data_IF_359516485103
#
_entry.id   IF_359516485103
#
_cell.length_a   1.000
_cell.length_b   1.000
_cell.length_c   1.000
_cell.angle_alpha   90.00
_cell.angle_beta   90.00
_cell.angle_gamma   90.00
#
_symmetry.space_group_name_H-M   'P 1'
#
loop_
_entity.id
_entity.type
_entity.pdbx_description
1 polymer ?
#
# COMPACT_ATOMS: atom_id res chain seq x y z
N UNK A 1 -5.10 -11.93 -8.13
CA UNK A 1 -5.22 -11.94 -9.14
C UNK A 1 -5.80 -13.35 -10.18
N UNK A 2 -6.68 -13.96 -10.03
CA UNK A 2 -6.82 -14.74 -11.07
C UNK A 2 -6.82 -14.28 -13.00
N UNK A 3 -6.09 -15.24 -13.40
CA UNK A 3 -5.59 -15.35 -14.78
C UNK A 3 -6.44 -15.37 -15.32
N UNK A 4 -8.10 -15.41 -15.06
CA UNK A 4 -9.14 -15.25 -16.10
C UNK A 4 -10.18 -14.28 -15.72
N UNK A 5 -9.76 -14.08 -14.22
CA UNK A 5 -10.86 -12.71 -14.07
C UNK A 5 -9.48 -11.46 -14.62
N UNK A 6 -8.34 -11.65 -14.16
CA UNK A 6 -7.46 -10.55 -15.11
C UNK A 6 -7.84 -10.64 -17.08
N UNK A 7 -7.82 -11.63 -17.75
CA UNK A 7 -8.27 -11.64 -19.09
C UNK A 7 -10.08 -11.16 -19.22
N UNK A 8 -11.00 -11.03 -18.36
CA UNK A 8 -12.32 -10.79 -18.73
C UNK A 8 -12.00 -9.28 -18.34
N UNK A 9 -11.24 -8.59 -17.23
CA UNK A 9 -11.47 -6.93 -17.17
C UNK A 9 -10.94 -6.62 -18.51
N UNK A 10 -9.73 -7.44 -18.68
CA UNK A 10 -8.55 -6.59 -19.91
C UNK A 10 -9.86 -6.37 -20.99
N UNK A 11 -10.95 -7.79 -21.30
CA UNK A 11 -11.32 -7.66 -22.46
C UNK A 11 -12.69 -6.64 -22.59
N UNK A 12 -13.02 -6.49 -21.36
CA UNK A 12 -14.26 -5.61 -20.95
C UNK A 12 -13.84 -4.44 -20.73
N UNK A 13 -12.48 -3.89 -20.80
CA UNK A 13 -12.20 -2.46 -21.30
C UNK A 13 -11.91 -2.48 -22.11
N UNK A 14 -11.70 -3.42 -23.24
CA UNK A 14 -11.36 -3.22 -24.44
C UNK A 14 -12.33 -3.02 -24.88
N UNK A 15 -13.81 -3.81 -25.11
CA UNK A 15 -15.07 -3.74 -25.59
C UNK A 15 -15.83 -2.66 -25.83
N UNK A 16 -15.53 -1.75 -24.38
CA UNK A 16 -16.03 -0.43 -23.90
C UNK A 16 -15.37 0.46 -24.26
N UNK A 17 -14.38 0.75 -25.24
CA UNK A 17 -13.67 1.18 -26.27
C UNK A 17 -12.46 2.12 -25.17
N UNK A 18 -12.58 1.60 -24.31
CA UNK A 18 -11.01 2.21 -23.31
C UNK A 18 -9.99 2.50 -23.71
N UNK A 19 -9.58 3.95 -24.27
CA UNK A 19 -7.68 4.05 -25.22
C UNK A 19 -6.77 3.44 -24.54
N UNK A 20 -6.79 4.29 -22.95
CA UNK A 20 -5.88 3.84 -22.12
C UNK A 20 -6.15 2.50 -21.08
N UNK A 21 -5.30 1.18 -21.39
CA UNK A 21 -5.37 0.51 -19.86
C UNK A 21 -4.51 0.27 -19.57
N UNK A 22 -4.22 -0.09 -18.11
CA UNK A 22 -3.22 0.14 -17.22
C UNK A 22 -3.82 -1.72 -16.23
N UNK A 23 -2.58 -2.34 -16.04
CA UNK A 23 -2.59 -3.15 -15.21
C UNK A 23 -1.48 -2.82 -14.23
N UNK A 24 -2.27 -3.06 -12.82
CA UNK A 24 -1.48 -2.41 -11.82
C UNK A 24 -1.73 -3.20 -10.06
N UNK A 25 -0.56 -3.08 -9.67
CA UNK A 25 -0.77 -3.87 -8.66
C UNK A 25 0.27 -2.51 -7.39
N UNK A 26 -1.12 -2.07 -6.63
CA UNK A 26 -0.38 -1.06 -5.54
C UNK A 26 0.13 -1.56 -4.43
N UNK A 27 0.86 -0.85 -3.40
CA UNK A 27 1.44 -1.11 -1.99
C UNK A 27 0.45 -1.08 -0.82
N UNK A 28 0.33 -1.48 0.26
CA UNK A 28 -0.20 -1.00 1.52
C UNK A 28 -0.41 0.24 1.67
N UNK A 29 -1.32 0.89 2.16
CA UNK A 29 -1.40 1.91 2.57
C UNK A 29 -2.61 2.09 3.86
N UNK A 30 -1.80 2.37 4.65
CA UNK A 30 -2.31 2.67 6.14
C UNK A 30 -2.47 4.36 6.60
N UNK A 31 -3.65 4.84 7.30
CA UNK A 31 -3.70 6.11 7.80
C UNK A 31 -4.21 5.98 8.90
N UNK A 32 -3.48 6.81 10.09
CA UNK A 32 -4.23 6.54 10.83
C UNK A 32 -3.96 8.10 12.01
N UNK A 33 -4.55 8.23 12.53
CA UNK A 33 -4.12 9.42 13.79
C UNK A 33 -3.91 9.19 15.10
N UNK A 34 -2.71 10.28 15.52
CA UNK A 34 -2.32 9.92 16.99
C UNK A 34 -2.10 10.92 17.92
N UNK A 35 -2.23 10.51 19.03
CA UNK A 35 -2.45 11.36 19.88
C UNK A 35 -1.53 12.46 20.50
N UNK A 36 -0.39 12.38 20.22
CA UNK A 36 1.38 13.06 20.40
C UNK A 36 1.79 13.13 19.11
N UNK A 37 2.55 14.63 19.44
CA UNK A 37 4.31 14.04 18.01
C UNK A 37 5.10 13.00 18.49
N UNK A 38 5.16 12.46 19.39
CA UNK A 38 5.69 11.34 20.09
C UNK A 38 5.41 10.20 19.80
N UNK A 39 3.89 10.00 19.83
CA UNK A 39 3.56 8.87 19.53
C UNK A 39 3.70 8.99 17.77
N UNK A 40 3.27 9.69 17.42
CA UNK A 40 3.88 10.06 15.47
C UNK A 40 5.25 10.15 15.44
N UNK A 41 6.40 10.34 15.90
CA UNK A 41 7.52 9.82 16.03
C UNK A 41 8.32 8.15 16.13
N UNK A 42 7.45 7.71 17.07
CA UNK A 42 7.32 6.61 17.40
C UNK A 42 7.12 5.03 16.29
N UNK A 43 5.86 5.68 15.96
CA UNK A 43 5.02 4.88 14.66
C UNK A 43 5.78 5.27 13.35
N UNK A 44 6.32 6.13 13.11
CA UNK A 44 6.85 6.36 11.84
C UNK A 44 8.44 5.31 12.10
N UNK A 45 9.13 5.81 12.85
CA UNK A 45 10.44 4.89 12.88
C UNK A 45 10.27 3.57 13.24
N UNK A 46 9.10 2.83 13.27
CA UNK A 46 8.80 1.51 13.30
C UNK A 46 8.39 0.97 11.74
N UNK A 47 7.78 2.16 11.03
CA UNK A 47 7.29 1.96 9.67
C UNK A 47 7.92 1.94 8.85
N UNK A 48 9.46 2.84 8.94
CA UNK A 48 10.71 3.48 8.37
C UNK A 48 11.46 1.56 8.34
N UNK A 49 11.86 1.26 9.58
CA UNK A 49 12.22 0.51 9.86
C UNK A 49 11.94 -1.27 9.66
N UNK A 50 10.39 -1.06 8.98
CA UNK A 50 9.84 -2.30 8.90
C UNK A 50 9.44 -2.09 6.95
N UNK A 51 10.63 -0.95 6.36
CA UNK A 51 10.31 -0.84 4.86
C UNK A 51 9.18 -0.33 3.93
N UNK A 52 8.52 0.51 5.11
CA UNK A 52 7.67 2.05 4.53
C UNK A 52 8.29 3.14 4.68
N UNK A 53 9.19 3.22 3.86
CA UNK A 53 9.89 4.41 3.23
C UNK A 53 9.21 5.65 3.13
N UNK A 54 8.10 5.50 2.61
CA UNK A 54 7.23 6.87 1.91
C UNK A 54 5.97 7.27 3.31
N UNK A 55 6.63 6.49 4.79
CA UNK A 55 5.73 7.19 6.39
C UNK A 55 6.02 8.46 5.95
N UNK A 56 4.79 9.12 6.71
CA UNK A 56 5.18 10.27 7.01
C UNK A 56 3.52 10.77 7.91
N UNK A 57 3.74 12.39 8.42
CA UNK A 57 2.91 12.68 9.21
C UNK A 57 3.02 14.56 9.21
N UNK A 58 1.76 14.91 9.76
CA UNK A 58 1.14 15.94 9.80
C UNK A 58 0.54 16.39 11.12
N UNK A 59 0.79 17.30 11.77
CA UNK A 59 -0.23 17.90 12.32
C UNK A 59 -1.60 18.24 11.80
N UNK A 60 -2.70 18.03 12.09
CA UNK A 60 -4.03 18.84 11.91
C UNK A 60 -4.41 19.19 13.31
N UNK A 61 -5.89 19.60 12.89
CA UNK A 61 -6.22 20.87 14.20
C UNK A 61 -6.50 19.87 15.47
N UNK A 62 -6.52 18.76 15.73
CA UNK A 62 -6.88 17.93 16.85
C UNK A 62 -6.15 16.31 17.38
N UNK A 63 -4.71 16.15 15.89
CA UNK A 63 -4.28 15.34 15.72
C UNK A 63 -3.12 15.73 15.01
N UNK A 64 -2.13 14.45 15.21
CA UNK A 64 -1.64 13.79 14.60
C UNK A 64 -1.62 13.07 13.06
N UNK A 65 -2.39 13.22 11.71
CA UNK A 65 -2.37 12.38 11.02
C UNK A 65 -1.11 11.89 10.31
N UNK A 66 -0.81 10.60 9.85
CA UNK A 66 0.00 9.43 9.53
C UNK A 66 -0.64 8.89 8.26
N UNK A 67 0.42 9.09 7.46
CA UNK A 67 0.27 8.02 6.50
C UNK A 67 1.55 6.99 6.32
N UNK A 68 1.72 5.14 6.01
CA UNK A 68 2.40 4.42 6.04
C UNK A 68 2.07 4.06 4.47
N UNK A 69 3.37 4.21 4.06
CA UNK A 69 2.89 3.63 2.34
C UNK A 69 3.86 2.96 1.80
N UNK A 70 3.48 1.90 1.50
CA UNK A 70 4.71 0.66 1.13
C UNK A 70 5.56 1.09 -0.58
N UNK A 71 6.28 0.40 -0.73
CA UNK A 71 7.30 1.15 -2.01
C UNK A 71 7.03 0.16 -3.33
N UNK A 72 6.34 -0.77 -3.16
CA UNK A 72 5.90 -2.05 -3.75
C UNK A 72 4.52 -1.81 -4.88
N UNK A 73 5.39 -1.66 -6.41
CA UNK A 73 4.21 -1.10 -7.07
C UNK A 73 4.45 -1.51 -8.59
N UNK A 74 3.59 -1.46 -9.20
CA UNK A 74 4.08 -2.31 -10.77
C UNK A 74 3.04 -1.33 -11.57
N UNK A 75 2.71 -1.01 -12.75
CA UNK A 75 2.21 -0.09 -13.41
C UNK A 75 2.80 -0.48 -14.97
N UNK A 76 1.70 -1.67 -15.58
CA UNK A 76 1.84 -2.33 -16.80
C UNK A 76 1.31 -1.45 -17.92
N UNK A 77 1.51 -0.73 -18.54
CA UNK A 77 0.61 0.14 -19.93
C UNK A 77 -0.05 -1.61 -20.81
N UNK A 78 -1.14 -1.77 -21.12
CA UNK A 78 -1.42 -2.68 -21.62
C UNK A 78 -2.40 -1.99 -22.70
N UNK A 79 -3.16 -1.26 -22.97
CA UNK A 79 -3.48 -0.49 -24.27
C UNK A 79 -3.30 1.03 -23.95
N UNK A 80 -2.33 1.34 -25.65
CA UNK A 80 -2.11 2.84 -25.43
C UNK A 80 -2.59 3.59 -26.57
N UNK A 81 -3.52 4.47 -26.37
CA UNK A 81 -4.22 4.94 -27.66
C UNK A 81 -4.95 4.39 -28.85
N UNK A 82 -5.30 3.06 -27.57
CA UNK A 82 -6.22 2.06 -28.30
C UNK A 82 -5.77 0.68 -28.78
N UNK A 83 -4.34 0.71 -29.06
CA UNK A 83 -3.51 0.02 -29.72
C UNK A 83 -3.19 -0.63 -28.33
N UNK A 84 -3.22 -2.13 -28.31
CA UNK A 84 -2.58 -3.54 -27.58
C UNK A 84 -1.11 -3.39 -27.03
N UNK A 85 0.04 -2.90 -26.51
CA UNK A 85 1.11 -2.96 -26.51
C UNK A 85 1.85 -3.76 -26.20
N UNK A 86 1.72 -4.99 -25.58
CA UNK A 86 1.87 -5.91 -24.48
C UNK A 86 1.26 -7.39 -25.29
N UNK A 87 2.29 -8.68 -25.95
CA UNK A 87 1.29 -9.63 -26.34
C UNK A 87 0.99 -10.19 -24.59
N UNK A 88 -0.42 -10.70 -24.88
CA UNK A 88 -1.11 -10.87 -22.87
C UNK A 88 -1.10 -12.36 -23.10
N UNK A 89 0.02 -12.53 -22.34
CA UNK A 89 -0.02 -14.13 -21.74
C UNK A 89 -0.75 -13.70 -20.01
N UNK A 90 -1.73 -14.05 -20.29
CA UNK A 90 -2.72 -13.43 -18.91
C UNK A 90 -2.22 -14.39 -17.73
N UNK A 91 -1.31 -15.75 -17.73
CA UNK A 91 -0.70 -16.04 -16.60
C UNK A 91 0.60 -15.47 -15.98
N UNK A 92 1.15 -15.00 -17.21
CA UNK A 92 2.37 -14.23 -16.80
C UNK A 92 2.30 -13.08 -16.31
N UNK A 93 1.14 -12.35 -16.89
CA UNK A 93 0.49 -11.05 -16.26
C UNK A 93 0.01 -11.23 -14.88
N UNK A 94 -0.47 -11.66 -14.48
CA UNK A 94 -1.44 -12.56 -13.04
C UNK A 94 0.11 -12.75 -12.46
N UNK A 95 0.72 -13.60 -12.40
CA UNK A 95 1.68 -14.30 -11.66
C UNK A 95 2.85 -12.92 -11.68
N UNK A 96 3.14 -11.92 -12.25
CA UNK A 96 3.56 -10.77 -11.95
C UNK A 96 3.19 -9.82 -11.15
N UNK A 97 1.52 -9.86 -11.37
CA UNK A 97 1.25 -8.70 -10.14
C UNK A 97 1.04 -9.56 -8.99
N UNK A 98 0.76 -10.58 -8.84
CA UNK A 98 0.90 -11.16 -7.79
C UNK A 98 1.61 -11.36 -6.86
N UNK A 99 2.76 -11.59 -7.72
CA UNK A 99 4.44 -11.41 -6.97
C UNK A 99 4.50 -10.12 -6.09
N UNK A 100 4.14 -9.13 -6.64
CA UNK A 100 3.89 -7.61 -5.76
C UNK A 100 2.96 -7.37 -4.61
N UNK A 101 1.84 -7.58 -4.67
CA UNK A 101 0.71 -7.71 -4.14
C UNK A 101 1.38 -9.23 -2.81
N UNK A 102 2.01 -10.00 -3.13
CA UNK A 102 2.81 -11.01 -1.72
C UNK A 102 4.00 -10.05 -1.41
N UNK A 103 4.67 -9.48 -2.05
CA UNK A 103 5.85 -8.44 -1.03
C UNK A 103 5.57 -7.62 -0.35
N UNK A 104 3.58 -6.76 -0.91
CA UNK A 104 3.11 -6.28 0.17
C UNK A 104 2.73 -6.65 1.32
N UNK A 105 2.36 -7.71 1.12
CA UNK A 105 2.01 -8.37 2.54
C UNK A 105 2.86 -9.32 3.56
N UNK A 106 4.09 -9.17 2.51
CA UNK A 106 5.26 -9.56 3.67
C UNK A 106 5.45 -8.40 4.06
N UNK A 107 5.52 -7.16 3.74
CA UNK A 107 6.19 -5.97 4.54
C UNK A 107 4.84 -5.19 5.54
N UNK A 108 3.41 -5.68 4.84
CA UNK A 108 2.49 -5.64 6.43
C UNK A 108 2.45 -7.15 7.16
N UNK A 109 2.95 -7.43 7.32
CA UNK A 109 3.04 -8.68 8.12
C UNK A 109 4.44 -8.15 9.00
N UNK A 110 5.13 -7.87 8.41
CA UNK A 110 6.67 -7.22 8.95
C UNK A 110 6.42 -6.39 10.59
N UNK A 111 5.74 -5.40 9.18
CA UNK A 111 4.91 -4.08 10.35
C UNK A 111 4.21 -4.45 11.73
N UNK A 112 3.46 -5.56 11.26
CA UNK A 112 2.46 -6.19 12.41
C UNK A 112 2.90 -6.90 13.41
N UNK A 113 4.44 -7.25 13.10
CA UNK A 113 5.16 -8.08 14.46
C UNK A 113 5.97 -6.80 15.28
N UNK A 114 6.31 -5.63 14.40
CA UNK A 114 7.33 -4.77 14.53
C UNK A 114 5.78 -4.09 15.62
N UNK A 115 4.96 -3.82 15.17
CA UNK A 115 4.23 -3.14 16.10
C UNK A 115 3.58 -4.07 17.46
N UNK A 116 2.98 -5.03 17.35
CA UNK A 116 3.33 -5.94 18.11
C UNK A 116 4.00 -5.91 19.63
N UNK A 117 5.47 -6.44 18.72
CA UNK A 117 6.47 -5.90 20.05
C UNK A 117 6.66 -4.64 20.85
N UNK A 118 6.08 -3.57 20.40
CA UNK A 118 5.73 -2.65 21.06
C UNK A 118 4.82 -2.10 21.51
N UNK A 119 3.57 -3.15 21.39
CA UNK A 119 2.19 -2.65 22.07
C UNK A 119 1.93 -2.17 23.32
N UNK A 120 2.45 -2.67 24.40
CA UNK A 120 2.08 -1.88 25.42
C UNK A 120 2.98 0.02 25.78
N UNK A 121 4.23 -0.33 24.97
CA UNK A 121 4.56 0.85 24.76
C UNK A 121 3.66 2.09 24.45
N UNK A 122 3.42 1.75 23.32
CA UNK A 122 2.06 2.54 22.26
C UNK A 122 0.95 2.66 22.40
N UNK A 123 0.75 1.61 23.55
CA UNK A 123 -0.88 2.28 24.62
C UNK A 123 -0.75 3.14 25.94
N UNK A 124 0.51 2.95 26.28
CA UNK A 124 0.88 4.11 27.22
C UNK A 124 1.49 5.32 26.78
N UNK A 125 2.01 5.60 25.95
CA UNK A 125 1.72 6.85 25.55
C UNK A 125 0.73 7.77 25.01
N UNK A 126 -0.21 7.32 24.31
CA UNK A 126 -1.74 8.16 24.68
C UNK A 126 -2.31 8.09 25.92
N UNK A 127 -1.92 7.40 26.81
CA UNK A 127 -2.55 7.59 28.45
C UNK A 127 -1.77 9.09 29.49
N UNK A 128 -0.63 8.97 28.74
CA UNK A 128 0.80 10.70 29.16
C UNK A 128 -0.21 11.62 28.35
N UNK A 129 -0.15 11.38 27.03
CA UNK A 129 -0.73 12.89 26.33
C UNK A 129 -1.86 13.21 26.83
N UNK A 130 -2.95 12.64 27.33
CA UNK A 130 -4.06 12.47 27.92
C UNK A 130 -4.05 13.56 28.69
N UNK A 131 -3.23 13.70 29.90
CA UNK A 131 -3.10 14.38 31.19
C UNK A 131 -2.13 15.02 31.54
N UNK A 132 -1.94 15.76 30.41
CA UNK A 132 -1.73 17.29 30.33
C UNK A 132 -2.53 18.33 29.84
#
# INVERSE_FOLDING_TARGET
>A
VDPAELREAILDARDTGHRYVWASAQPPILALHTCSLKLADMIANIAISSGYKYTGYKYTSRSYYMFIIGSERIDIPLVFEGRTIVDLDYNLLASLLNSYLLLGKRKLNRLRRAFLSMLDLLKKGCEEATLV
#
